data_IF_526924284026
#
_entry.id   IF_526924284026
#
_cell.length_a   1.000
_cell.length_b   1.000
_cell.length_c   1.000
_cell.angle_alpha   90.00
_cell.angle_beta   90.00
_cell.angle_gamma   90.00
#
_symmetry.space_group_name_H-M   'P 1'
#
loop_
_entity.id
_entity.type
_entity.pdbx_description
1 polymer ?
#
# COMPACT_ATOMS: atom_id res chain seq x y z
N UNK A 1 -28.81 -13.77 15.94
CA UNK A 1 -28.18 -13.39 14.35
C UNK A 1 -27.47 -12.39 14.35
N UNK A 2 -26.96 -11.84 15.52
CA UNK A 2 -26.09 -10.63 15.07
C UNK A 2 -25.04 -10.09 16.05
N UNK A 3 -24.38 -11.83 16.81
CA UNK A 3 -23.11 -11.72 17.97
C UNK A 3 -22.22 -12.47 17.38
N UNK A 4 -21.65 -12.88 16.31
CA UNK A 4 -20.45 -13.54 16.61
C UNK A 4 -19.05 -12.66 17.13
N UNK A 5 -18.68 -13.42 18.50
CA UNK A 5 -18.31 -12.49 19.24
C UNK A 5 -16.79 -12.88 18.89
N UNK A 6 -15.92 -12.10 17.97
CA UNK A 6 -14.74 -12.54 17.95
C UNK A 6 -14.03 -12.60 19.41
N UNK A 7 -13.05 -13.25 19.96
CA UNK A 7 -12.41 -12.92 21.36
C UNK A 7 -10.97 -12.88 20.79
N UNK A 8 -10.35 -12.21 20.74
CA UNK A 8 -8.99 -11.75 21.14
C UNK A 8 -8.76 -11.22 21.65
N UNK A 9 -7.31 -11.82 22.08
CA UNK A 9 -6.13 -11.42 23.28
C UNK A 9 -6.28 -9.86 23.85
N UNK A 10 -6.03 -9.28 24.90
CA UNK A 10 -5.73 -7.99 25.71
C UNK A 10 -4.54 -7.41 24.39
N UNK A 11 -3.05 -8.40 24.65
CA UNK A 11 -1.96 -8.08 23.77
C UNK A 11 -1.80 -8.19 22.21
N UNK A 12 -3.04 -8.69 21.41
CA UNK A 12 -3.16 -8.38 20.65
C UNK A 12 -4.04 -6.70 20.29
N UNK A 13 -4.56 -6.64 21.09
CA UNK A 13 -5.60 -5.04 21.10
C UNK A 13 -4.75 -4.13 21.37
N UNK A 14 -3.60 -4.09 22.40
CA UNK A 14 -2.83 -3.68 22.74
C UNK A 14 -1.67 -3.05 22.02
N UNK A 15 -0.89 -4.43 21.26
CA UNK A 15 -0.43 -3.97 19.84
C UNK A 15 -0.64 -2.92 18.91
N UNK A 16 -1.73 -2.18 18.84
CA UNK A 16 -1.93 -1.35 17.88
C UNK A 16 -2.03 -1.25 16.86
N UNK A 17 -1.76 -2.99 16.31
CA UNK A 17 -1.37 -3.23 14.78
C UNK A 17 -2.02 -4.56 14.12
N UNK A 18 -2.98 -4.29 14.78
CA UNK A 18 -4.21 -5.81 14.30
C UNK A 18 -5.35 -4.75 14.06
N UNK A 19 -5.93 -4.20 12.91
CA UNK A 19 -6.96 -3.38 12.39
C UNK A 19 -7.98 -3.95 11.53
N UNK A 20 -9.05 -4.00 12.06
CA UNK A 20 -10.12 -5.07 10.85
C UNK A 20 -10.13 -4.33 10.23
N UNK A 21 -10.63 -4.57 8.57
CA UNK A 21 -11.04 -4.50 7.34
C UNK A 21 -12.09 -4.15 7.08
N UNK A 22 -12.63 -2.89 7.43
CA UNK A 22 -14.60 -2.73 7.50
C UNK A 22 -14.73 -3.23 6.25
N UNK A 23 -16.20 -3.82 6.28
CA UNK A 23 -17.01 -4.49 5.14
C UNK A 23 -16.13 -5.89 4.28
N UNK A 24 -15.23 -6.51 5.05
CA UNK A 24 -14.41 -7.53 4.63
C UNK A 24 -14.69 -9.05 4.95
N UNK A 25 -16.49 -8.59 5.75
CA UNK A 25 -16.94 -9.87 6.17
C UNK A 25 -17.66 -10.57 5.32
N UNK A 26 -17.05 -11.99 5.41
CA UNK A 26 -18.22 -12.70 4.66
C UNK A 26 -19.10 -14.17 5.23
N UNK A 27 -20.06 -13.79 6.23
CA UNK A 27 -20.93 -14.95 6.84
C UNK A 27 -21.03 -16.08 5.28
N UNK A 28 -20.59 -17.36 5.76
CA UNK A 28 -21.42 -18.57 4.99
C UNK A 28 -22.21 -18.80 6.31
N UNK A 29 -23.67 -19.38 6.05
CA UNK A 29 -24.23 -19.99 7.13
C UNK A 29 -25.58 -18.70 6.84
N UNK A 30 -26.59 -18.73 6.10
CA UNK A 30 -28.21 -18.08 6.31
C UNK A 30 -28.85 -18.82 4.84
N UNK A 31 -28.14 -19.71 4.11
CA UNK A 31 -28.76 -21.03 2.85
C UNK A 31 -29.35 -21.69 3.70
N UNK A 32 -29.78 -22.10 4.76
CA UNK A 32 -30.50 -23.10 5.42
C UNK A 32 -30.09 -24.12 5.04
N UNK A 33 -28.67 -24.43 5.22
CA UNK A 33 -28.16 -25.94 5.20
C UNK A 33 -27.28 -26.17 6.54
N UNK A 34 -27.83 -27.02 6.55
CA UNK A 34 -27.18 -27.54 8.48
C UNK A 34 -26.51 -28.32 8.45
N UNK A 35 -25.25 -28.30 8.50
CA UNK A 35 -24.02 -29.69 8.23
C UNK A 35 -23.47 -30.43 9.70
N UNK A 36 -24.52 -29.95 10.57
CA UNK A 36 -24.38 -30.79 11.95
C UNK A 36 -25.40 -31.73 12.35
N UNK A 37 -26.66 -32.29 11.15
CA UNK A 37 -27.67 -33.08 11.10
C UNK A 37 -27.45 -34.13 12.15
N UNK A 38 -26.23 -34.88 12.41
CA UNK A 38 -25.94 -36.06 13.29
C UNK A 38 -26.12 -35.51 14.72
N UNK A 39 -26.20 -33.91 14.80
CA UNK A 39 -26.53 -33.86 16.33
C UNK A 39 -28.30 -34.34 16.69
N UNK A 40 -29.11 -33.98 15.61
CA UNK A 40 -30.50 -34.31 15.74
C UNK A 40 -31.24 -36.01 15.20
N UNK A 41 -29.77 -36.66 14.31
CA UNK A 41 -30.26 -38.26 14.05
C UNK A 41 -30.12 -38.73 15.28
N UNK A 42 -31.00 -39.86 15.15
CA UNK A 42 -30.49 -41.06 16.05
C UNK A 42 -29.38 -41.61 15.80
N UNK A 43 -28.58 -42.20 16.75
CA UNK A 43 -28.89 -42.51 18.24
C UNK A 43 -27.75 -41.07 18.60
N UNK A 44 -28.20 -40.07 18.86
CA UNK A 44 -27.44 -38.93 19.52
C UNK A 44 -28.39 -39.21 21.26
N UNK A 45 -28.34 -40.28 22.28
CA UNK A 45 -28.17 -40.19 23.61
C UNK A 45 -27.39 -39.74 24.72
N UNK A 46 -26.60 -38.61 24.31
CA UNK A 46 -25.61 -37.70 25.05
C UNK A 46 -26.08 -36.53 25.73
N UNK A 47 -27.68 -36.31 24.95
CA UNK A 47 -28.05 -34.75 25.70
C UNK A 47 -29.89 -35.16 25.58
N UNK A 48 -30.29 -34.43 26.37
CA UNK A 48 -31.60 -34.55 25.88
C UNK A 48 -32.25 -33.69 24.32
N UNK A 49 -33.01 -34.32 23.68
CA UNK A 49 -33.19 -33.67 22.16
C UNK A 49 -33.56 -32.41 22.00
N UNK A 50 -34.12 -31.76 23.04
CA UNK A 50 -34.10 -29.86 23.49
C UNK A 50 -33.14 -29.61 23.61
N UNK A 51 -31.51 -29.96 24.34
CA UNK A 51 -30.74 -29.38 24.08
C UNK A 51 -29.97 -29.68 23.00
N UNK A 52 -30.13 -30.97 22.23
CA UNK A 52 -29.43 -31.55 20.76
C UNK A 52 -30.12 -30.30 20.10
N UNK A 53 -31.68 -29.88 19.85
CA UNK A 53 -32.32 -29.30 19.10
C UNK A 53 -31.63 -27.99 18.91
N UNK A 54 -31.99 -27.36 20.23
CA UNK A 54 -31.27 -26.21 20.49
C UNK A 54 -29.57 -25.78 20.10
N UNK A 55 -28.73 -26.75 20.41
CA UNK A 55 -27.05 -26.83 19.82
C UNK A 55 -27.43 -26.97 18.14
N UNK A 56 -28.30 -27.42 17.51
CA UNK A 56 -27.93 -27.91 15.94
C UNK A 56 -29.05 -26.44 14.92
N UNK A 57 -29.68 -25.62 16.08
CA UNK A 57 -29.74 -24.95 15.76
C UNK A 57 -28.62 -23.15 15.86
N UNK A 58 -27.96 -23.79 16.99
CA UNK A 58 -26.69 -22.63 17.62
C UNK A 58 -26.20 -22.45 16.75
N UNK A 59 -25.23 -23.84 16.02
CA UNK A 59 -24.42 -24.27 14.97
C UNK A 59 -24.65 -23.26 13.73
N UNK A 60 -25.61 -23.20 13.59
CA UNK A 60 -25.76 -23.12 11.94
C UNK A 60 -24.69 -21.54 11.06
N UNK A 61 -24.40 -21.15 12.23
CA UNK A 61 -23.33 -20.32 12.35
C UNK A 61 -21.91 -20.70 11.35
N UNK A 62 -22.09 -20.86 10.19
CA UNK A 62 -20.99 -21.66 9.69
C UNK A 62 -19.49 -19.79 9.64
N UNK A 63 -18.00 -20.16 9.69
CA UNK A 63 -17.38 -20.03 9.90
C UNK A 63 -17.51 -18.33 9.53
N UNK A 64 -17.59 -17.10 9.84
CA UNK A 64 -17.00 -16.04 9.65
C UNK A 64 -15.72 -15.50 9.47
N UNK A 65 -15.48 -15.19 8.25
CA UNK A 65 -14.25 -14.63 8.14
C UNK A 65 -14.52 -13.42 7.86
N UNK A 66 -13.35 -12.55 8.60
CA UNK A 66 -13.33 -10.94 8.43
C UNK A 66 -11.61 -10.90 7.78
N UNK A 67 -11.81 -9.62 7.45
CA UNK A 67 -9.77 -9.66 6.89
C UNK A 67 -9.95 -8.66 8.23
N UNK A 68 -8.25 -8.95 8.77
CA UNK A 68 -7.44 -8.32 9.62
C UNK A 68 -6.20 -7.50 8.66
N UNK A 69 -5.77 -6.77 9.00
CA UNK A 69 -4.42 -6.01 8.64
C UNK A 69 -3.54 -5.90 9.53
N UNK A 70 -2.42 -6.60 9.47
CA UNK A 70 -1.24 -6.74 10.53
C UNK A 70 -0.39 -5.69 9.74
N UNK A 71 -0.73 -4.65 10.52
CA UNK A 71 0.04 -3.31 10.62
C UNK A 71 1.33 -3.84 10.97
N UNK A 72 2.86 -4.10 10.33
CA UNK A 72 4.10 -4.12 10.80
C UNK A 72 4.35 -3.29 12.50
N UNK A 73 3.85 -3.75 13.83
CA UNK A 73 4.62 -3.13 14.95
C UNK A 73 6.36 -2.99 14.93
N UNK A 74 6.59 -2.26 14.12
CA UNK A 74 8.30 -2.09 14.12
C UNK A 74 8.54 -1.24 15.64
N UNK A 75 8.76 -1.88 16.53
CA UNK A 75 9.70 -0.56 18.03
C UNK A 75 10.80 -1.72 17.75
N UNK A 76 12.26 -1.97 17.63
CA UNK A 76 13.35 -1.23 18.49
C UNK A 76 14.01 -0.31 17.33
N UNK A 77 14.52 1.24 18.54
CA UNK A 77 15.35 1.90 18.15
C UNK A 77 16.63 1.16 18.15
N UNK A 78 17.15 0.98 16.64
CA UNK A 78 18.30 1.15 15.83
C UNK A 78 18.63 1.50 14.84
N UNK A 79 19.52 2.04 14.59
CA UNK A 79 19.59 3.00 12.64
C UNK A 79 19.75 1.80 11.72
N UNK A 80 18.84 2.67 10.29
CA UNK A 80 18.41 1.40 9.29
C UNK A 80 17.78 0.32 8.93
N UNK A 81 16.79 0.81 8.89
CA UNK A 81 15.80 0.05 7.58
C UNK A 81 14.36 0.78 7.83
N UNK A 82 14.16 2.03 7.74
CA UNK A 82 12.50 2.30 7.06
C UNK A 82 11.97 1.59 6.66
N UNK A 83 11.11 0.70 7.04
CA UNK A 83 10.40 0.48 6.27
C UNK A 83 9.48 1.52 4.97
N UNK A 84 10.13 1.70 3.81
CA UNK A 84 10.11 2.83 3.47
C UNK A 84 8.24 2.96 2.30
N UNK A 85 7.22 3.44 2.91
CA UNK A 85 6.50 3.82 2.79
C UNK A 85 6.58 5.02 1.97
N UNK A 86 7.59 4.85 0.88
CA UNK A 86 8.07 6.23 0.02
C UNK A 86 6.95 6.23 -0.69
N UNK A 87 6.00 6.50 -0.94
CA UNK A 87 5.42 7.25 -2.23
C UNK A 87 5.82 7.79 -3.07
N UNK A 88 4.93 7.62 -4.24
CA UNK A 88 6.32 8.29 -5.63
C UNK A 88 6.44 9.38 -5.28
N UNK A 89 7.61 10.14 -5.17
CA UNK A 89 8.16 11.35 -5.19
C UNK A 89 9.36 11.88 -5.65
N UNK A 90 8.96 13.07 -6.16
CA UNK A 90 9.83 13.79 -7.05
C UNK A 90 10.79 15.02 -6.12
N UNK A 91 11.95 14.99 -6.09
CA UNK A 91 12.85 16.06 -4.93
C UNK A 91 13.02 16.72 -5.58
N UNK A 92 13.05 18.40 -4.86
CA UNK A 92 14.13 18.96 -5.36
C UNK A 92 15.65 18.76 -5.67
N UNK A 93 15.60 19.08 -7.15
CA UNK A 93 17.42 19.07 -7.50
C UNK A 93 18.58 19.58 -6.87
N UNK A 94 19.58 19.35 -6.49
CA UNK A 94 20.97 19.59 -5.60
C UNK A 94 22.38 19.65 -6.47
N UNK A 95 22.71 20.43 -6.35
CA UNK A 95 22.04 22.25 -5.75
C UNK A 95 21.50 22.59 -6.77
N UNK A 96 20.28 23.20 -6.10
CA UNK A 96 19.56 24.60 -7.20
C UNK A 96 19.62 26.15 -6.05
N UNK A 97 20.21 26.67 -6.86
CA UNK A 97 20.92 27.19 -8.30
C UNK A 97 22.04 26.15 -8.46
N UNK A 98 21.85 25.81 -9.62
CA UNK A 98 23.46 24.71 -10.18
C UNK A 98 23.90 24.99 -11.08
N UNK A 99 25.13 24.75 -11.32
CA UNK A 99 26.23 25.59 -12.58
C UNK A 99 26.66 24.16 -13.27
N UNK A 100 27.06 23.71 -14.25
CA UNK A 100 26.14 22.97 -15.20
C UNK A 100 25.15 22.51 -14.93
N UNK A 101 25.88 21.37 -13.99
CA UNK A 101 25.20 19.85 -13.06
C UNK A 101 24.80 20.39 -12.11
N UNK A 102 23.71 19.07 -11.77
CA UNK A 102 22.75 18.90 -10.76
C UNK A 102 22.20 17.46 -10.69
N UNK A 103 21.76 17.27 -9.72
CA UNK A 103 21.10 15.99 -9.23
C UNK A 103 19.67 15.98 -9.16
N UNK A 104 18.89 15.11 -10.08
CA UNK A 104 17.60 15.20 -9.35
C UNK A 104 17.06 13.40 -9.00
N UNK A 105 16.69 13.59 -7.76
CA UNK A 105 16.51 12.65 -7.07
C UNK A 105 14.70 12.08 -7.08
N UNK A 106 14.57 10.96 -7.37
CA UNK A 106 13.22 10.48 -7.26
C UNK A 106 12.88 8.90 -6.46
N UNK A 107 11.73 9.03 -5.83
CA UNK A 107 11.60 7.75 -5.42
C UNK A 107 10.05 6.88 -6.10
N UNK A 108 10.27 5.51 -6.09
CA UNK A 108 9.16 4.64 -6.41
C UNK A 108 9.01 3.65 -5.10
N UNK A 109 7.71 3.90 -4.97
CA UNK A 109 6.84 2.94 -3.86
C UNK A 109 7.65 1.73 -3.67
N UNK A 110 7.83 0.87 -2.90
CA UNK A 110 7.42 -0.69 -2.89
C UNK A 110 6.01 -1.07 -3.00
N UNK A 111 5.19 0.12 -2.96
CA UNK A 111 3.01 -0.61 -2.55
C UNK A 111 2.55 0.60 -3.51
N UNK A 112 2.18 -0.13 -4.26
CA UNK A 112 1.13 0.95 -4.98
C UNK A 112 -0.25 0.02 -5.09
N UNK A 113 -1.19 1.24 -4.46
CA UNK A 113 -2.59 0.70 -4.63
C UNK A 113 -2.89 -0.67 -4.21
N UNK A 114 -3.11 -1.26 -3.22
CA UNK A 114 -3.37 -2.45 -3.07
C UNK A 114 -2.70 -3.56 -3.80
N UNK A 115 -1.57 -3.83 -4.46
CA UNK A 115 -0.80 -4.93 -4.67
C UNK A 115 0.91 -4.54 -4.72
N UNK A 116 1.60 -5.55 -4.46
CA UNK A 116 3.39 -5.18 -4.27
C UNK A 116 3.63 -4.65 -5.85
N UNK A 117 4.25 -3.70 -5.85
CA UNK A 117 4.74 -2.87 -7.40
C UNK A 117 5.92 -3.90 -7.79
N UNK A 118 5.64 -4.36 -8.74
CA UNK A 118 7.42 -4.88 -9.96
C UNK A 118 7.56 -4.61 -10.26
N UNK A 119 7.20 -3.64 -11.14
CA UNK A 119 8.10 -2.09 -12.04
C UNK A 119 7.08 -0.93 -12.19
N UNK A 120 7.76 0.28 -12.37
CA UNK A 120 6.69 1.26 -13.27
C UNK A 120 7.85 1.78 -14.06
N UNK A 121 6.81 2.50 -15.00
CA UNK A 121 7.22 2.79 -16.11
C UNK A 121 7.58 4.15 -15.82
N UNK A 122 8.82 5.00 -16.05
CA UNK A 122 9.51 6.35 -15.16
C UNK A 122 9.72 6.53 -16.45
N UNK A 123 8.99 8.49 -16.67
CA UNK A 123 9.25 9.31 -17.72
C UNK A 123 9.42 10.44 -16.82
N UNK A 124 11.05 11.18 -16.88
CA UNK A 124 12.04 12.45 -16.35
C UNK A 124 12.38 13.08 -17.56
N UNK A 125 11.32 14.25 -17.47
CA UNK A 125 11.51 15.10 -18.84
C UNK A 125 11.49 16.54 -18.30
N UNK A 126 12.59 16.95 -18.74
CA UNK A 126 12.90 18.83 -18.84
C UNK A 126 12.25 19.72 -19.94
N UNK A 127 11.35 20.95 -18.83
CA UNK A 127 10.77 21.60 -20.10
C UNK A 127 11.75 23.30 -19.79
N UNK A 128 10.90 24.02 -20.90
CA UNK A 128 11.26 25.61 -20.92
C UNK A 128 10.50 26.24 -19.71
N UNK A 129 10.08 27.49 -19.79
CA UNK A 129 9.03 28.04 -19.02
C UNK A 129 7.85 28.30 -20.33
N UNK A 130 8.25 28.20 -21.20
CA UNK A 130 6.84 28.21 -22.50
C UNK A 130 6.52 26.73 -22.04
N UNK A 131 6.77 25.53 -21.34
CA UNK A 131 6.08 24.41 -21.53
C UNK A 131 6.67 23.37 -22.84
N UNK A 132 7.79 24.12 -23.46
CA UNK A 132 8.50 23.49 -24.74
C UNK A 132 9.55 22.04 -24.12
N UNK A 133 9.32 20.74 -24.67
CA UNK A 133 9.88 20.02 -24.02
C UNK A 133 11.65 19.76 -24.83
N UNK A 134 12.77 20.33 -23.56
CA UNK A 134 13.72 20.00 -23.93
C UNK A 134 15.04 18.77 -24.18
N UNK A 135 14.31 18.23 -23.11
CA UNK A 135 15.16 17.05 -23.07
C UNK A 135 14.50 15.16 -21.77
N UNK A 136 14.43 15.16 -22.77
CA UNK A 136 14.12 13.69 -21.61
C UNK A 136 15.23 12.93 -21.25
N UNK A 137 15.31 12.74 -19.65
CA UNK A 137 16.29 12.17 -19.03
C UNK A 137 16.14 10.67 -18.66
N UNK A 138 14.68 10.44 -18.36
CA UNK A 138 14.68 9.09 -18.21
C UNK A 138 13.47 8.48 -19.13
N UNK A 139 13.16 7.58 -19.06
CA UNK A 139 12.18 6.67 -20.41
C UNK A 139 12.16 5.55 -20.19
N UNK A 140 12.28 4.47 -19.00
CA UNK A 140 12.20 3.51 -18.94
C UNK A 140 11.41 2.74 -17.85
N UNK A 141 11.32 1.35 -17.51
CA UNK A 141 11.27 0.62 -16.40
C UNK A 141 11.95 0.35 -15.56
N UNK A 142 11.87 0.71 -14.20
CA UNK A 142 12.51 0.90 -12.92
C UNK A 142 11.44 -0.08 -11.73
N UNK A 143 12.02 -0.73 -11.27
CA UNK A 143 11.84 -1.09 -9.79
C UNK A 143 11.49 -0.42 -9.02
N UNK A 144 10.92 -0.67 -7.58
CA UNK A 144 10.66 0.16 -6.47
C UNK A 144 12.24 0.65 -5.86
N UNK A 145 12.40 1.92 -5.40
CA UNK A 145 13.43 2.09 -5.20
C UNK A 145 13.68 4.08 -5.16
N UNK A 146 15.04 3.74 -4.73
CA UNK A 146 15.39 5.61 -5.05
C UNK A 146 16.42 5.80 -5.87
N UNK A 147 16.36 7.09 -6.83
CA UNK A 147 16.63 7.09 -8.22
C UNK A 147 17.27 8.29 -7.72
N UNK A 148 18.91 8.58 -8.60
CA UNK A 148 19.45 9.52 -8.64
C UNK A 148 20.09 9.85 -10.02
N UNK A 149 19.71 11.08 -10.89
CA UNK A 149 19.77 10.97 -12.42
C UNK A 149 20.46 12.57 -12.06
N UNK A 150 22.01 12.22 -12.95
CA UNK A 150 23.16 13.56 -13.10
C UNK A 150 22.26 14.43 -14.27
N UNK A 151 21.83 15.40 -14.16
CA UNK A 151 21.20 16.78 -15.46
C UNK A 151 22.31 17.26 -15.69
N UNK A 152 23.26 17.36 -16.86
CA UNK A 152 23.82 18.51 -17.68
C UNK A 152 23.21 19.28 -18.21
N UNK A 153 23.46 20.41 -17.94
CA UNK A 153 22.92 21.40 -18.69
C UNK A 153 23.43 22.72 -19.39
N UNK A 154 24.88 22.00 -20.20
CA UNK A 154 25.98 22.68 -20.55
C UNK A 154 25.82 23.73 -21.82
N UNK A 155 24.44 23.34 -22.50
CA UNK A 155 23.92 23.60 -23.55
C UNK A 155 22.88 24.43 -23.38
N UNK A 156 22.61 24.59 -22.25
CA UNK A 156 21.52 25.58 -22.12
C UNK A 156 21.84 26.92 -21.22
N UNK A 157 20.92 27.70 -22.07
CA UNK A 157 20.86 29.27 -21.32
C UNK A 157 20.96 28.97 -19.53
N UNK A 158 21.36 30.44 -19.21
CA UNK A 158 21.12 30.77 -17.75
C UNK A 158 19.43 31.15 -17.69
N UNK A 159 18.61 30.35 -16.23
CA UNK A 159 17.28 30.55 -16.36
C UNK A 159 16.72 29.67 -15.68
N UNK A 160 15.18 29.67 -15.71
CA UNK A 160 14.49 28.96 -15.23
C UNK A 160 14.05 27.49 -15.68
N UNK A 161 13.62 26.63 -15.32
CA UNK A 161 13.80 25.47 -16.17
C UNK A 161 12.55 24.57 -14.97
N UNK A 162 12.08 23.62 -15.53
CA UNK A 162 10.88 22.58 -15.14
C UNK A 162 11.29 21.05 -15.09
N UNK A 163 10.93 20.57 -14.77
CA UNK A 163 11.09 18.92 -14.57
C UNK A 163 10.13 18.10 -13.76
N UNK A 164 9.97 17.53 -14.92
CA UNK A 164 8.59 16.46 -14.37
C UNK A 164 9.08 14.91 -14.54
N UNK A 165 8.24 14.32 -13.32
CA UNK A 165 8.35 12.99 -13.25
C UNK A 165 7.00 12.22 -13.43
N UNK A 166 6.97 11.64 -14.41
CA UNK A 166 5.28 10.91 -14.96
C UNK A 166 5.94 8.99 -14.53
N UNK A 167 4.45 8.45 -13.94
CA UNK A 167 4.24 7.74 -13.51
C UNK A 167 3.04 6.97 -13.48
N UNK A 168 2.51 5.82 -14.11
CA UNK A 168 1.17 5.49 -13.91
C UNK A 168 0.07 6.67 -13.35
N UNK A 169 -0.90 7.04 -13.01
CA UNK A 169 -1.10 8.23 -12.35
C UNK A 169 -0.75 9.01 -11.58
N UNK A 170 1.00 9.05 -11.06
CA UNK A 170 1.52 9.83 -10.39
C UNK A 170 2.78 10.57 -11.67
N UNK A 171 1.92 12.17 -11.47
CA UNK A 171 2.57 13.24 -12.11
C UNK A 171 3.17 14.61 -10.57
N UNK A 172 3.92 14.74 -11.53
CA UNK A 172 5.00 15.80 -10.56
C UNK A 172 6.04 16.86 -11.23
N UNK A 173 6.29 17.81 -10.64
CA UNK A 173 6.61 18.98 -11.63
C UNK A 173 7.64 19.65 -10.37
N UNK A 174 8.57 20.06 -10.54
CA UNK A 174 9.93 20.98 -9.88
C UNK A 174 10.38 22.26 -10.70
N UNK A 175 10.58 23.03 -10.02
CA UNK A 175 11.48 23.92 -10.54
C UNK A 175 12.82 24.45 -10.69
N UNK A 176 13.99 24.87 -11.22
CA UNK A 176 15.01 24.34 -10.92
C UNK A 176 15.69 26.02 -11.81
N UNK A 177 16.91 26.20 -11.18
CA UNK A 177 17.32 27.66 -11.78
C UNK A 177 18.80 27.08 -12.13
N UNK A 178 18.87 27.71 -13.44
CA UNK A 178 20.31 27.61 -14.14
C UNK A 178 21.17 28.88 -13.82
N UNK A 179 22.46 28.38 -13.52
CA UNK A 179 23.16 30.10 -13.48
C UNK A 179 24.62 29.91 -14.00
N UNK A 180 24.65 30.23 -15.35
CA UNK A 180 25.86 29.95 -15.65
C UNK A 180 26.75 31.54 -15.63
#
# INVERSE_FOLDING_TARGET
>A
DRFDMILVSQAVIDSGSITYLPNSYTTFGNDGNHFNGALIELPNATVSNDIATALYYASDHLPVYADFVIQPLTSVKNNESELIKNDFELFQNYPNPFNPTTIIKYSIPNTVSNNISTASNVKLKVFDVLGREIKTIVNQSQKPGTYEVQFDASELSSGIYFYTLKTGSFYSTKKMLLIK
#
